data_IF_743844466869
#
_entry.id   IF_743844466869
#
_cell.length_a   1.000
_cell.length_b   1.000
_cell.length_c   1.000
_cell.angle_alpha   90.00
_cell.angle_beta   90.00
_cell.angle_gamma   90.00
#
_symmetry.space_group_name_H-M   'P 1'
#
loop_
_entity.id
_entity.type
_entity.pdbx_description
1 polymer ?
#
# COMPACT_ATOMS: atom_id res chain seq x y z
N UNK A 1 -4.91 -56.53 14.41
CA UNK A 1 -5.48 -55.80 15.04
C UNK A 1 -4.39 -53.92 14.57
N UNK A 2 -4.81 -53.69 13.48
CA UNK A 2 -4.39 -52.67 12.40
C UNK A 2 -5.01 -51.58 13.11
N UNK A 3 -3.90 -50.33 13.85
CA UNK A 3 -4.63 -49.77 14.39
C UNK A 3 -4.06 -48.39 13.02
N UNK A 4 -5.10 -47.58 12.20
CA UNK A 4 -5.48 -46.85 11.61
C UNK A 4 -4.83 -45.59 12.26
N UNK A 5 -4.18 -44.69 12.56
CA UNK A 5 -3.97 -43.42 12.61
C UNK A 5 -4.35 -42.67 11.44
N UNK A 6 -5.56 -42.24 11.52
CA UNK A 6 -5.76 -41.14 10.70
C UNK A 6 -5.05 -40.15 10.73
N UNK A 7 -3.95 -39.61 10.66
CA UNK A 7 -3.60 -38.15 10.44
C UNK A 7 -4.72 -37.37 9.82
N UNK A 8 -5.16 -36.79 10.52
CA UNK A 8 -6.22 -35.15 10.54
C UNK A 8 -4.72 -34.09 10.20
N UNK A 9 -4.72 -33.98 9.03
CA UNK A 9 -3.73 -32.58 8.77
C UNK A 9 -4.51 -31.71 8.76
N UNK A 10 -4.01 -30.57 10.12
CA UNK A 10 -5.00 -29.39 10.77
C UNK A 10 -5.09 -28.36 9.37
N UNK A 11 -5.93 -28.65 8.86
CA UNK A 11 -5.95 -27.07 7.37
C UNK A 11 -6.31 -25.82 7.97
N UNK A 12 -6.08 -26.02 9.75
CA UNK A 12 -6.20 -24.58 10.35
C UNK A 12 -5.12 -23.64 10.43
N UNK A 13 -4.49 -24.65 10.69
CA UNK A 13 -2.25 -24.16 10.42
C UNK A 13 -2.21 -23.23 9.33
N UNK A 14 -2.33 -24.02 8.27
CA UNK A 14 -1.91 -23.47 6.55
C UNK A 14 -2.63 -21.93 6.94
N UNK A 15 -3.88 -21.72 7.13
CA UNK A 15 -4.77 -20.46 6.71
C UNK A 15 -3.97 -19.57 7.99
N UNK A 16 -4.16 -20.03 9.05
CA UNK A 16 -3.18 -18.96 10.20
C UNK A 16 -1.53 -18.74 9.21
N UNK A 17 -1.16 -19.78 9.00
CA UNK A 17 0.52 -19.57 8.45
C UNK A 17 0.10 -18.49 7.20
N UNK A 18 -1.12 -18.43 6.06
CA UNK A 18 -1.09 -17.06 5.36
C UNK A 18 -1.36 -15.86 6.04
N UNK A 19 -2.46 -15.85 7.23
CA UNK A 19 -2.79 -14.81 8.07
C UNK A 19 -1.12 -14.34 8.84
N UNK A 20 -0.30 -15.02 9.27
CA UNK A 20 0.97 -14.53 10.21
C UNK A 20 1.85 -13.99 8.43
N UNK A 21 1.69 -14.72 7.62
CA UNK A 21 2.83 -13.95 6.55
C UNK A 21 2.04 -12.47 6.34
N UNK A 22 0.81 -11.97 6.12
CA UNK A 22 0.41 -10.77 6.01
C UNK A 22 0.88 -10.03 7.01
N UNK A 23 0.41 -10.58 8.32
CA UNK A 23 0.88 -9.77 9.33
C UNK A 23 2.15 -9.62 9.98
N UNK A 24 3.51 -9.96 9.25
CA UNK A 24 4.84 -9.82 9.53
C UNK A 24 4.75 -9.03 8.50
N UNK A 25 4.51 -9.32 7.42
CA UNK A 25 4.54 -8.47 6.09
C UNK A 25 4.37 -7.19 6.17
N UNK A 26 3.22 -6.67 6.87
CA UNK A 26 2.75 -5.57 7.17
C UNK A 26 3.22 -4.99 7.95
N UNK A 27 3.03 -5.63 9.21
CA UNK A 27 2.89 -5.28 10.49
C UNK A 27 1.66 -4.39 11.23
N UNK A 28 0.53 -5.52 10.78
CA UNK A 28 -0.82 -4.43 11.55
C UNK A 28 -0.67 -4.40 12.68
N UNK A 29 -1.84 -3.35 13.10
CA UNK A 29 -2.55 -3.84 14.86
C UNK A 29 -3.51 -4.28 14.63
N UNK A 30 -4.48 -4.18 13.56
CA UNK A 30 -5.27 -5.27 13.35
C UNK A 30 -5.33 -6.09 11.99
N UNK A 31 -5.64 -7.47 12.52
CA UNK A 31 -6.01 -8.04 10.99
C UNK A 31 -7.31 -8.63 11.19
N UNK A 32 -7.93 -8.83 10.07
CA UNK A 32 -9.23 -9.96 10.11
C UNK A 32 -8.91 -10.42 8.53
N UNK A 33 -9.03 -12.27 8.60
CA UNK A 33 -8.92 -12.88 7.09
C UNK A 33 -10.12 -13.49 7.04
N UNK A 34 -10.66 -13.27 5.98
CA UNK A 34 -12.28 -13.95 6.28
C UNK A 34 -11.89 -14.93 4.51
N UNK A 35 -12.28 -16.39 4.89
CA UNK A 35 -12.17 -17.04 3.70
C UNK A 35 -13.41 -17.86 3.49
N UNK A 36 -14.30 -17.70 2.14
CA UNK A 36 -15.16 -18.75 1.88
C UNK A 36 -15.13 -20.23 2.05
N UNK A 37 -13.93 -20.40 2.28
CA UNK A 37 -13.63 -22.55 1.88
C UNK A 37 -12.44 -22.65 2.33
N UNK A 38 -11.72 -23.45 2.83
CA UNK A 38 -10.56 -23.82 3.01
C UNK A 38 -9.95 -24.39 1.51
N UNK A 39 -8.38 -23.86 1.49
CA UNK A 39 -7.72 -24.14 0.36
C UNK A 39 -7.58 -25.63 0.02
N UNK A 40 -7.66 -25.79 -1.20
CA UNK A 40 -7.17 -27.19 -1.82
C UNK A 40 -6.09 -27.12 -1.90
N UNK A 41 -5.32 -28.44 -1.88
CA UNK A 41 -3.53 -28.93 -1.67
C UNK A 41 -2.60 -27.52 -2.65
N UNK A 42 -3.59 -27.16 -3.79
CA UNK A 42 -2.56 -26.40 -4.29
C UNK A 42 -2.63 -25.00 -4.26
N UNK A 43 -3.38 -24.87 -3.26
CA UNK A 43 -3.29 -23.64 -2.51
C UNK A 43 -4.26 -22.56 -3.23
N UNK A 44 -5.83 -23.00 -4.12
CA UNK A 44 -6.96 -21.81 -4.59
C UNK A 44 -7.78 -21.84 -3.35
N UNK A 45 -8.45 -20.74 -3.23
CA UNK A 45 -9.49 -20.20 -2.84
C UNK A 45 -10.55 -19.34 -3.78
N UNK A 46 -11.80 -19.82 -3.09
CA UNK A 46 -12.85 -19.02 -4.30
C UNK A 46 -12.88 -17.69 -3.65
N UNK A 47 -13.26 -17.47 -2.41
CA UNK A 47 -13.09 -15.90 -2.21
C UNK A 47 -12.44 -15.47 -1.03
N UNK A 48 -11.29 -14.40 -1.01
CA UNK A 48 -10.79 -14.15 0.03
C UNK A 48 -11.22 -12.96 0.42
N UNK A 49 -11.28 -12.46 1.76
CA UNK A 49 -11.40 -11.16 2.15
C UNK A 49 -10.49 -11.20 3.45
N UNK A 50 -9.94 -9.72 2.96
CA UNK A 50 -8.35 -9.03 4.22
C UNK A 50 -8.57 -7.70 4.79
N UNK A 51 -8.91 -7.78 5.84
CA UNK A 51 -9.11 -6.04 6.67
C UNK A 51 -7.96 -5.69 7.43
N UNK A 52 -6.91 -4.78 7.31
CA UNK A 52 -5.95 -4.62 8.11
C UNK A 52 -6.16 -3.45 8.49
N UNK A 53 -5.76 -2.86 9.84
CA UNK A 53 -6.00 -1.18 10.60
C UNK A 53 -4.03 -1.15 10.68
N UNK A 54 -3.59 0.03 10.64
CA UNK A 54 -2.64 0.37 11.31
C UNK A 54 -0.97 -0.19 10.08
N UNK A 55 -1.57 -0.29 8.57
CA UNK A 55 -0.52 -1.43 8.30
C UNK A 55 0.98 -0.49 7.79
N UNK A 56 1.82 -0.92 7.83
CA UNK A 56 3.55 -0.26 7.63
C UNK A 56 3.71 -0.83 6.32
N UNK A 57 4.01 0.00 5.39
CA UNK A 57 4.56 -0.28 4.08
C UNK A 57 5.71 0.28 3.43
N UNK A 58 6.98 -0.14 3.95
CA UNK A 58 7.98 1.19 3.80
C UNK A 58 8.24 2.07 4.45
N UNK A 59 7.75 1.41 5.77
CA UNK A 59 7.71 3.06 6.37
C UNK A 59 6.49 4.31 6.73
N UNK A 60 5.35 4.05 5.71
CA UNK A 60 4.42 4.58 5.58
C UNK A 60 3.14 3.63 6.00
N UNK A 61 3.08 4.28 7.26
CA UNK A 61 1.81 3.85 7.99
C UNK A 61 0.47 3.79 6.94
N UNK A 62 -0.23 3.00 7.04
CA UNK A 62 -1.93 3.19 6.14
C UNK A 62 -2.72 2.98 7.48
N UNK A 63 -3.74 3.50 7.26
CA UNK A 63 -4.92 3.56 8.49
C UNK A 63 -5.54 2.31 8.34
N UNK A 64 -6.32 2.13 7.06
CA UNK A 64 -6.68 1.00 6.48
C UNK A 64 -6.32 0.23 5.51
N UNK A 65 -6.59 -0.70 5.31
CA UNK A 65 -6.12 -1.34 3.64
C UNK A 65 -7.20 -2.68 3.66
N UNK A 66 -8.26 -2.78 2.62
CA UNK A 66 -9.34 -4.13 2.85
C UNK A 66 -8.75 -3.96 1.73
N UNK A 67 -8.91 -5.78 1.28
CA UNK A 67 -8.85 -6.51 -0.11
C UNK A 67 -9.77 -7.46 -0.06
N UNK A 68 -10.39 -7.75 -1.13
CA UNK A 68 -11.30 -9.07 -1.27
C UNK A 68 -10.46 -9.22 -2.98
N UNK A 69 -10.45 -10.67 -2.63
CA UNK A 69 -10.05 -11.85 -3.82
C UNK A 69 -10.65 -12.52 -3.94
N UNK A 70 -11.05 -12.92 -5.26
CA UNK A 70 -11.97 -14.27 -5.62
C UNK A 70 -11.19 -14.90 -7.34
N UNK A 71 -11.37 -16.15 -7.01
CA UNK A 71 -10.52 -16.79 -7.56
C UNK A 71 -9.06 -17.21 -7.39
N UNK A 72 -8.71 -16.69 -6.33
CA UNK A 72 -7.41 -16.42 -6.14
C UNK A 72 -6.60 -18.11 -6.31
N UNK A 73 -5.59 -18.49 -6.58
CA UNK A 73 -4.54 -19.39 -6.86
C UNK A 73 -3.15 -18.78 -6.09
N UNK A 74 -2.85 -19.38 -4.73
CA UNK A 74 -1.72 -18.79 -3.97
C UNK A 74 -0.74 -20.04 -4.47
N UNK A 75 0.66 -20.30 -4.13
CA UNK A 75 1.60 -21.60 -4.49
C UNK A 75 1.14 -22.64 -2.95
N UNK A 76 1.64 -23.90 -3.03
CA UNK A 76 1.14 -24.69 -2.07
C UNK A 76 1.35 -23.98 -0.51
N UNK A 77 0.27 -24.63 0.07
CA UNK A 77 0.10 -24.57 1.44
C UNK A 77 0.95 -24.80 2.68
N UNK A 78 1.61 -26.00 2.21
CA UNK A 78 2.82 -26.62 2.57
C UNK A 78 3.65 -25.19 2.74
N UNK A 79 3.97 -24.74 1.44
CA UNK A 79 5.35 -23.38 1.61
C UNK A 79 4.95 -22.33 2.54
N UNK A 80 3.62 -22.20 3.40
CA UNK A 80 3.20 -20.96 3.88
C UNK A 80 4.01 -21.02 5.40
N UNK A 81 4.18 -21.90 5.85
CA UNK A 81 4.46 -21.58 7.12
C UNK A 81 5.94 -21.23 7.16
N UNK A 82 6.77 -21.28 5.98
CA UNK A 82 8.13 -20.73 5.56
C UNK A 82 8.34 -19.55 5.19
N UNK A 83 6.94 -18.79 5.66
CA UNK A 83 7.07 -17.22 4.81
C UNK A 83 7.00 -17.09 3.36
N UNK A 84 7.10 -18.46 2.65
CA UNK A 84 6.80 -18.05 1.26
C UNK A 84 5.48 -18.09 0.70
N UNK A 85 4.60 -17.04 0.66
CA UNK A 85 3.47 -16.99 0.20
C UNK A 85 3.88 -15.87 -1.41
N UNK A 86 2.81 -16.64 -2.16
CA UNK A 86 2.85 -15.96 -3.46
C UNK A 86 1.48 -16.02 -4.66
N UNK A 87 1.22 -14.97 -4.76
CA UNK A 87 -0.42 -15.20 -5.25
C UNK A 87 0.17 -15.43 -6.89
N UNK A 88 0.05 -16.05 -7.82
CA UNK A 88 0.06 -16.44 -8.89
C UNK A 88 -1.12 -15.61 -9.87
N UNK A 89 -1.97 -16.14 -9.02
CA UNK A 89 -3.63 -15.45 -10.17
C UNK A 89 -4.74 -15.21 -9.56
N UNK A 90 -5.56 -14.30 -9.64
CA UNK A 90 -6.38 -14.19 -9.47
C UNK A 90 -7.81 -13.35 -10.04
N UNK A 91 -8.79 -13.89 -10.30
CA UNK A 91 -9.81 -13.72 -11.83
C UNK A 91 -10.55 -12.15 -11.12
N UNK A 92 -10.47 -11.47 -9.59
CA UNK A 92 -10.59 -10.20 -9.32
C UNK A 92 -10.14 -9.94 -7.89
N UNK A 93 -9.59 -8.25 -7.95
CA UNK A 93 -9.07 -8.27 -6.82
C UNK A 93 -9.56 -6.29 -6.68
N UNK A 94 -10.80 -6.92 -5.67
CA UNK A 94 -10.81 -4.97 -5.59
C UNK A 94 -10.24 -5.00 -4.30
N UNK A 95 -9.67 -3.43 -4.03
CA UNK A 95 -9.32 -2.87 -2.88
C UNK A 95 -9.82 -1.71 -2.42
N UNK A 96 -9.16 -1.27 -1.37
CA UNK A 96 -9.47 0.05 -0.47
C UNK A 96 -8.52 0.52 0.35
N UNK A 97 -7.72 1.64 0.26
CA UNK A 97 -6.83 2.05 1.53
C UNK A 97 -7.21 3.39 1.90
N UNK A 98 -6.96 3.74 2.94
CA UNK A 98 -7.40 4.95 3.26
C UNK A 98 -5.26 5.39 4.22
N UNK A 99 -4.95 6.03 3.96
CA UNK A 99 -3.53 6.85 4.32
C UNK A 99 -4.39 8.46 4.85
N UNK A 100 -3.24 8.85 6.36
CA UNK A 100 -3.43 10.04 7.03
C UNK A 100 -2.87 10.99 6.49
N UNK A 101 -2.63 12.44 6.25
CA UNK A 101 -1.42 13.29 6.23
C UNK A 101 -0.71 13.25 7.44
N UNK A 102 -1.05 13.01 9.04
CA UNK A 102 -0.23 12.81 9.52
C UNK A 102 0.80 11.58 9.63
N UNK A 103 0.61 10.18 8.88
CA UNK A 103 1.26 9.48 9.14
C UNK A 103 2.31 9.70 7.78
N UNK A 104 1.48 10.50 6.35
CA UNK A 104 2.88 10.69 5.61
C UNK A 104 3.85 11.77 6.54
N UNK A 105 3.31 12.56 6.96
CA UNK A 105 4.33 13.51 7.57
C UNK A 105 5.10 13.17 8.17
N UNK A 106 4.84 11.99 9.25
CA UNK A 106 5.69 11.31 10.05
C UNK A 106 6.63 9.82 9.15
N UNK A 107 6.28 9.92 8.32
CA UNK A 107 6.80 8.72 7.32
C UNK A 107 7.83 9.49 6.85
N UNK A 108 8.05 10.94 6.69
CA UNK A 108 9.11 11.98 5.61
C UNK A 108 9.70 12.61 6.16
N UNK A 109 9.39 12.78 7.56
CA UNK A 109 10.10 13.23 8.55
C UNK A 109 11.27 12.82 8.79
N UNK A 110 12.20 13.16 8.81
CA UNK A 110 13.94 13.39 8.78
C UNK A 110 14.38 12.42 7.92
N UNK A 111 13.78 12.30 6.97
CA UNK A 111 14.16 11.68 5.59
C UNK A 111 14.92 12.21 4.49
N UNK A 112 16.01 12.27 3.97
CA UNK A 112 16.13 13.04 2.77
C UNK A 112 16.00 12.02 1.34
N UNK A 113 15.30 12.76 0.30
CA UNK A 113 15.26 11.96 -0.98
C UNK A 113 16.14 12.53 -2.00
N UNK A 114 16.79 11.66 -2.90
CA UNK A 114 17.90 11.54 -3.42
C UNK A 114 19.58 11.70 -2.78
N UNK A 115 20.10 12.21 -3.66
CA UNK A 115 21.61 12.44 -2.81
C UNK A 115 22.11 13.44 -3.87
N UNK A 116 23.19 14.39 -2.84
CA UNK A 116 24.21 15.80 -2.84
C UNK A 116 23.46 16.72 -3.66
N UNK A 117 23.83 17.04 -4.87
CA UNK A 117 22.71 17.90 -5.63
C UNK A 117 21.51 17.08 -6.13
N UNK A 118 20.43 17.47 -5.80
CA UNK A 118 19.16 17.21 -5.75
C UNK A 118 18.26 16.15 -5.01
N UNK A 119 19.06 16.51 -3.65
CA UNK A 119 18.24 15.79 -2.62
C UNK A 119 17.35 17.10 -2.12
N UNK A 120 16.34 16.57 -1.32
CA UNK A 120 15.08 16.79 -0.97
C UNK A 120 15.05 16.75 0.73
N UNK A 121 14.70 17.51 1.90
CA UNK A 121 14.89 17.44 3.06
C UNK A 121 13.63 18.51 3.50
N UNK A 122 13.25 18.17 4.84
CA UNK A 122 12.52 18.98 5.62
C UNK A 122 11.03 18.81 4.78
N UNK A 123 10.71 17.95 4.46
CA UNK A 123 9.42 17.71 3.43
C UNK A 123 8.46 17.98 4.53
N UNK A 124 7.19 18.40 4.07
CA UNK A 124 6.06 18.64 4.89
C UNK A 124 4.72 18.54 3.94
N UNK A 125 3.35 18.07 4.13
CA UNK A 125 2.99 17.70 2.94
C UNK A 125 1.29 17.91 3.65
N UNK A 126 0.32 18.76 3.03
CA UNK A 126 -1.25 18.64 3.26
C UNK A 126 -1.88 18.04 2.70
N UNK A 127 -2.89 17.58 2.95
CA UNK A 127 -4.21 17.34 1.76
C UNK A 127 -5.39 17.94 2.27
N UNK A 128 -5.74 18.29 0.59
CA UNK A 128 -7.19 19.01 0.58
C UNK A 128 -7.95 18.24 -0.27
N UNK A 129 -9.31 18.78 -0.02
CA UNK A 129 -10.05 17.77 -1.04
C UNK A 129 -9.77 18.42 -2.70
N UNK A 130 -8.88 19.64 -2.55
CA UNK A 130 -8.88 20.08 -3.91
C UNK A 130 -7.39 19.20 -4.37
N UNK A 131 -6.52 18.83 -3.64
CA UNK A 131 -5.41 18.41 -4.26
C UNK A 131 -4.53 18.42 -2.74
N UNK A 132 -3.03 18.34 -3.16
CA UNK A 132 -2.14 18.32 -2.30
C UNK A 132 -1.43 19.58 -1.88
N UNK A 133 -1.01 19.93 -0.99
CA UNK A 133 0.26 21.12 -0.90
C UNK A 133 1.61 20.12 -0.27
N UNK A 134 2.66 20.61 -0.88
CA UNK A 134 3.79 20.15 -0.31
C UNK A 134 4.76 21.12 0.17
N UNK A 135 5.60 21.12 0.95
CA UNK A 135 6.86 21.97 0.65
C UNK A 135 7.89 21.34 1.14
N UNK A 136 9.08 21.93 1.12
CA UNK A 136 10.62 21.17 1.51
C UNK A 136 11.21 22.25 0.83
N UNK A 137 12.92 21.25 1.13
CA UNK A 137 13.82 22.09 0.92
C UNK A 137 15.10 21.25 -0.48
N UNK A 138 15.20 21.80 -1.32
CA UNK A 138 15.77 21.03 -2.63
C UNK A 138 17.48 21.58 -2.77
N UNK A 139 18.13 20.74 -2.29
CA UNK A 139 19.91 21.32 -2.24
C UNK A 139 20.15 21.26 -4.16
N UNK A 140 20.25 22.40 -4.72
CA UNK A 140 20.53 22.63 -5.85
C UNK A 140 22.45 23.12 -5.41
N UNK A 141 23.38 22.56 -6.12
CA UNK A 141 24.86 23.03 -5.85
C UNK A 141 25.15 23.33 -4.50
N UNK A 142 25.56 24.42 -4.00
CA UNK A 142 25.45 25.03 -2.56
C UNK A 142 24.48 25.66 -2.13
N UNK A 143 23.13 25.78 -2.41
CA UNK A 143 22.07 26.25 -2.30
C UNK A 143 20.95 25.35 -1.82
N UNK A 144 20.17 25.62 -0.35
CA UNK A 144 18.71 25.19 -0.23
C UNK A 144 18.05 26.19 -0.63
N UNK A 145 17.14 25.15 -1.67
CA UNK A 145 15.95 26.40 -2.46
C UNK A 145 14.97 25.87 -1.83
N UNK A 146 14.02 26.68 -0.91
CA UNK A 146 12.63 26.48 -0.59
C UNK A 146 11.83 26.51 -1.75
N UNK A 147 10.92 25.01 -1.82
CA UNK A 147 9.74 24.44 -2.83
C UNK A 147 8.89 24.27 -2.32
N UNK A 148 7.49 25.14 -2.89
CA UNK A 148 6.24 24.87 -2.73
C UNK A 148 5.53 24.13 -3.66
N UNK A 149 4.92 22.96 -3.37
CA UNK A 149 4.15 22.43 -4.48
C UNK A 149 2.85 22.66 -4.12
N UNK A 150 1.99 23.05 -5.17
CA UNK A 150 0.07 22.29 -5.08
C UNK A 150 0.10 21.42 -6.56
N UNK A 151 -0.41 20.21 -6.16
CA UNK A 151 -0.89 19.90 -7.38
C UNK A 151 -2.16 18.63 -6.94
N UNK A 152 -2.80 18.63 -8.16
CA UNK A 152 -3.68 17.32 -8.11
C UNK A 152 -3.10 15.97 -7.72
N UNK A 153 -4.00 14.65 -8.01
CA UNK A 153 -3.48 13.52 -7.95
C UNK A 153 -3.67 12.95 -9.40
N UNK A 154 -2.90 12.33 -9.79
CA UNK A 154 -3.40 11.16 -11.59
C UNK A 154 -2.77 9.65 -11.07
N UNK A 155 -3.88 9.02 -11.37
CA UNK A 155 -3.12 7.47 -11.20
C UNK A 155 -2.68 7.08 -12.33
N UNK A 156 -1.59 6.51 -12.90
CA UNK A 156 -0.97 6.03 -13.90
C UNK A 156 -1.04 4.41 -14.07
N UNK A 157 -0.95 3.70 -15.39
CA UNK A 157 -1.36 2.17 -15.76
C UNK A 157 -1.60 1.81 -14.59
N UNK A 158 -2.64 2.34 -13.53
CA UNK A 158 -3.04 1.41 -12.80
C UNK A 158 -2.86 1.05 -11.12
N UNK A 159 -1.42 1.67 -11.30
CA UNK A 159 0.05 0.85 -10.56
C UNK A 159 0.33 1.92 -9.67
N UNK A 160 0.53 3.37 -9.95
CA UNK A 160 1.41 4.12 -9.26
C UNK A 160 0.08 5.49 -9.04
N UNK A 161 0.55 6.44 -8.22
CA UNK A 161 0.45 7.30 -7.90
C UNK A 161 1.65 8.69 -8.20
N UNK A 162 1.18 9.89 -8.91
CA UNK A 162 1.51 10.75 -9.51
C UNK A 162 1.08 12.03 -9.04
N UNK A 163 1.39 12.98 -8.79
CA UNK A 163 1.33 14.57 -9.17
C UNK A 163 1.03 14.98 -10.53
N UNK A 164 -0.25 15.42 -10.51
CA UNK A 164 -0.60 15.56 -11.79
C UNK A 164 -0.88 17.24 -11.77
N UNK A 165 -0.36 18.29 -12.94
CA UNK A 165 0.16 19.84 -13.46
C UNK A 165 -0.07 19.93 -12.18
N UNK A 166 1.59 19.97 -11.34
CA UNK A 166 2.57 20.73 -10.47
C UNK A 166 2.67 22.35 -10.48
N UNK A 167 1.87 22.99 -9.27
CA UNK A 167 2.27 24.44 -9.54
C UNK A 167 3.44 24.55 -8.77
N UNK A 168 4.46 24.87 -8.84
CA UNK A 168 6.11 24.80 -8.28
C UNK A 168 6.27 26.20 -7.70
N UNK A 169 6.43 26.88 -6.78
CA UNK A 169 6.57 28.34 -6.56
C UNK A 169 8.31 27.69 -5.35
N UNK A 170 8.71 28.90 -5.86
CA UNK A 170 10.55 28.55 -5.57
C UNK A 170 10.98 30.53 -5.00
N UNK A 171 10.87 30.38 -3.51
CA UNK A 171 11.26 31.64 -3.19
C UNK A 171 11.19 33.00 -3.83
N UNK A 172 9.64 32.94 -4.49
CA UNK A 172 9.58 33.93 -5.23
C UNK A 172 10.26 34.20 -6.81
N UNK A 173 11.58 33.49 -7.10
CA UNK A 173 12.35 33.00 -8.31
C UNK A 173 11.69 32.30 -8.99
N UNK A 174 11.68 33.41 -10.75
CA UNK A 174 11.30 31.92 -11.66
C UNK A 174 12.84 31.29 -11.72
N UNK A 175 11.98 29.70 -11.62
CA UNK A 175 13.03 28.73 -11.78
C UNK A 175 13.24 28.14 -13.11
N UNK A 176 13.95 27.82 -14.23
CA UNK A 176 14.02 26.80 -15.23
C UNK A 176 13.50 25.83 -14.87
N UNK A 177 12.30 25.42 -15.61
CA UNK A 177 11.32 24.12 -15.65
C UNK A 177 12.27 23.01 -16.13
N UNK A 178 13.62 22.69 -16.11
CA UNK A 178 14.40 21.94 -16.20
C UNK A 178 15.03 21.34 -14.45
N UNK A 179 14.88 22.57 -13.84
CA UNK A 179 15.36 22.41 -12.21
C UNK A 179 13.75 21.73 -11.32
N UNK A 180 13.13 22.25 -11.44
CA UNK A 180 11.31 21.88 -11.43
C UNK A 180 11.11 20.37 -11.44
N UNK A 181 11.73 20.08 -13.01
CA UNK A 181 11.20 18.70 -13.70
C UNK A 181 12.39 17.36 -12.30
N UNK A 182 13.56 18.20 -12.80
CA UNK A 182 14.51 17.27 -11.92
C UNK A 182 14.51 16.77 -10.62
N UNK A 183 13.74 18.14 -9.48
CA UNK A 183 13.36 18.12 -8.56
C UNK A 183 12.22 17.16 -7.83
N UNK A 184 11.26 17.29 -8.99
CA UNK A 184 9.74 16.37 -8.82
C UNK A 184 9.91 15.11 -9.29
N UNK A 185 11.16 14.57 -10.38
CA UNK A 185 11.41 13.45 -10.85
C UNK A 185 11.93 12.71 -9.42
N UNK A 186 12.62 13.25 -8.56
CA UNK A 186 13.05 12.70 -7.29
C UNK A 186 12.18 11.91 -6.25
N UNK A 187 11.25 12.74 -6.31
CA UNK A 187 9.88 12.15 -5.35
C UNK A 187 8.92 11.50 -6.09
N UNK A 188 8.72 11.23 -7.43
CA UNK A 188 7.83 10.48 -8.13
C UNK A 188 7.91 8.88 -8.23
N UNK A 189 7.28 8.09 -8.40
CA UNK A 189 6.18 8.24 -7.84
C UNK A 189 5.56 8.25 -6.34
N UNK A 190 4.39 8.66 -6.23
CA UNK A 190 4.41 8.95 -4.70
C UNK A 190 4.34 7.86 -3.94
N UNK A 191 3.55 6.78 -5.09
CA UNK A 191 3.24 5.22 -4.68
C UNK A 191 3.17 4.36 -5.74
N UNK A 192 3.81 3.01 -5.39
CA UNK A 192 4.04 2.15 -6.50
C UNK A 192 3.46 0.79 -5.79
N UNK A 193 2.12 0.73 -6.13
CA UNK A 193 1.46 -0.50 -5.50
C UNK A 193 2.40 -2.25 -6.50
N UNK A 194 3.54 -1.72 -6.81
CA UNK A 194 4.25 -2.75 -7.90
C UNK A 194 5.34 -4.07 -6.57
N UNK A 195 5.10 -2.69 -5.58
CA UNK A 195 6.13 -3.32 -4.78
C UNK A 195 5.29 -4.38 -3.74
N UNK A 196 3.90 -4.42 -3.44
CA UNK A 196 3.16 -4.79 -2.49
C UNK A 196 3.34 -6.36 -3.32
N UNK A 197 3.21 -7.29 -2.36
CA UNK A 197 3.12 -8.55 -2.51
C UNK A 197 1.15 -8.93 -3.23
N UNK A 198 1.02 -8.44 -3.71
CA UNK A 198 -0.82 -8.82 -3.87
C UNK A 198 -0.85 -7.82 -5.15
N UNK A 199 -1.05 -8.19 -6.30
CA UNK A 199 -2.23 -7.80 -7.55
C UNK A 199 -2.94 -6.98 -7.82
N UNK A 200 -2.64 -5.97 -6.76
CA UNK A 200 -4.07 -4.50 -6.88
C UNK A 200 -3.32 -3.96 -7.78
N UNK A 201 -4.94 -3.17 -8.19
CA UNK A 201 -5.09 -2.12 -9.25
C UNK A 201 -5.72 -0.78 -8.93
N UNK A 202 -4.96 0.27 -8.78
CA UNK A 202 -5.55 1.66 -8.52
C UNK A 202 -6.28 1.91 -9.81
N UNK A 203 -7.56 2.65 -9.07
CA UNK A 203 -8.34 3.26 -10.12
C UNK A 203 -8.55 4.63 -10.07
N UNK A 204 -9.02 4.80 -8.39
CA UNK A 204 -9.72 6.39 -7.93
C UNK A 204 -8.76 6.50 -6.79
N UNK A 205 -8.81 8.09 -6.50
CA UNK A 205 -7.99 8.55 -5.45
C UNK A 205 -9.18 9.37 -5.37
N UNK A 206 -9.64 9.51 -3.73
CA UNK A 206 -10.60 10.49 -3.01
C UNK A 206 -9.66 11.24 -2.16
N UNK A 207 -9.61 12.95 -2.00
CA UNK A 207 -8.62 13.48 -1.10
C UNK A 207 -9.78 13.89 0.02
N UNK A 208 -9.73 14.27 0.83
CA UNK A 208 -10.40 15.24 2.53
C UNK A 208 -9.36 15.33 3.22
N UNK A 209 -9.82 16.38 3.57
CA UNK A 209 -9.19 17.12 4.90
C UNK A 209 -8.44 16.14 5.92
N UNK A 210 -7.26 15.97 5.14
CA UNK A 210 -5.76 15.47 5.99
C UNK A 210 -6.13 13.83 6.02
N UNK A 211 -6.84 13.59 4.50
CA UNK A 211 -6.64 11.99 4.78
C UNK A 211 -6.78 11.88 3.10
N UNK A 212 -6.14 10.67 2.39
CA UNK A 212 -6.38 10.31 1.02
C UNK A 212 -7.42 8.90 1.34
N UNK A 213 -8.22 8.42 0.08
CA UNK A 213 -8.61 6.99 -0.40
C UNK A 213 -8.42 6.45 -1.33
N UNK A 214 -7.39 5.55 -1.28
CA UNK A 214 -6.90 5.03 -2.34
C UNK A 214 -7.91 3.57 -2.89
N UNK A 215 -8.73 3.53 -4.15
CA UNK A 215 -9.75 2.31 -4.10
C UNK A 215 -9.62 1.68 -5.88
N UNK A 216 -9.86 0.54 -5.94
CA UNK A 216 -9.90 -0.44 -7.49
C UNK A 216 -11.31 0.44 -8.14
N UNK A 217 -11.56 0.29 -9.10
CA UNK A 217 -12.84 0.53 -9.13
C UNK A 217 -14.64 0.30 -8.70
N UNK A 218 -14.25 -0.96 -8.29
CA UNK A 218 -15.48 -1.19 -7.34
C UNK A 218 -14.59 -1.65 -6.08
N UNK A 219 -15.72 -0.81 -5.07
CA UNK A 219 -14.85 -1.02 -3.03
C UNK A 219 -15.10 -3.04 -3.09
N UNK A 220 -14.26 -3.11 -1.86
CA UNK A 220 -14.73 -4.37 -1.83
C UNK A 220 -15.75 -4.36 -0.47
N UNK A 221 -16.33 -5.69 -1.06
CA UNK A 221 -17.24 -5.73 -0.22
C UNK A 221 -17.03 -6.93 0.67
N UNK A 222 -17.34 -6.63 2.33
CA UNK A 222 -17.43 -7.64 3.07
C UNK A 222 -17.59 -8.96 2.94
N UNK A 223 -16.72 -9.85 3.49
CA UNK A 223 -17.52 -11.34 3.47
C UNK A 223 -18.28 -11.98 4.44
N UNK A 224 -19.47 -12.06 4.72
CA UNK A 224 -20.49 -11.90 5.67
C UNK A 224 -19.97 -13.47 6.38
N UNK A 225 -19.94 -14.41 4.79
CA UNK A 225 -19.62 -15.97 5.48
C UNK A 225 -18.46 -16.35 5.08
N UNK A 226 -18.10 -17.56 6.07
CA UNK A 226 -16.57 -18.21 5.92
C UNK A 226 -16.28 -18.39 7.26
N UNK A 227 -15.17 -18.66 7.30
CA UNK A 227 -13.90 -19.08 8.63
C UNK A 227 -13.18 -17.53 8.29
N UNK A 228 -13.00 -17.21 9.46
CA UNK A 228 -12.33 -15.77 10.05
C UNK A 228 -11.44 -16.26 11.23
N UNK A 229 -10.50 -15.54 10.91
CA UNK A 229 -8.82 -15.66 11.28
C UNK A 229 -8.41 -14.02 11.69
N UNK A 230 -8.21 -13.98 12.90
CA UNK A 230 -8.06 -12.58 13.41
C UNK A 230 -6.47 -12.71 13.79
N UNK A 231 -5.95 -11.70 14.19
CA UNK A 231 -4.99 -10.72 14.63
C UNK A 231 -5.05 -9.84 15.83
N UNK A 232 -4.61 -9.51 16.66
CA UNK A 232 -4.26 -8.17 17.35
C UNK A 232 -2.74 -8.14 17.76
N UNK A 233 -2.70 -6.78 17.51
CA UNK A 233 -0.62 -6.88 18.35
C UNK A 233 -1.34 -6.11 20.06
#
# INVERSE_FOLDING_TARGET
MFVFISFSVSYADEVNDLLNFYVNKFKPEKALLVISDKPDKTGKFNDVYMELTGVVIEKLRLDSLVVRMRGVQFNEPKEWKQGNVKCSEALSVLATSTILEKDINKSIADRTFGKGDGEWHDLMLRIKPEGLSGSGYYKFSILDIRIDIDSKLKVVKGKELWLDEPFVRVNKLDIPDYVTNKALSRIQPLVDLRKLPLPLTLHKVELKNGSATLSSRKLPEALTKGLKYTYTK
#
